data_IF_607952766626
#
_entry.id   IF_607952766626
#
_cell.length_a   1.000
_cell.length_b   1.000
_cell.length_c   1.000
_cell.angle_alpha   90.00
_cell.angle_beta   90.00
_cell.angle_gamma   90.00
#
_symmetry.space_group_name_H-M   'P 1'
#
loop_
_entity.id
_entity.type
_entity.pdbx_description
1 polymer ?
#
# COMPACT_ATOMS: atom_id res chain seq x y z
N UNK A 1 1.11 -21.60 11.37
CA UNK A 1 1.71 -20.01 11.38
C UNK A 1 1.79 -19.33 13.08
N UNK A 2 0.75 -18.73 13.59
CA UNK A 2 0.58 -18.89 15.03
C UNK A 2 0.99 -18.83 15.83
N UNK A 3 1.16 -20.41 16.32
CA UNK A 3 1.90 -20.96 16.62
C UNK A 3 3.54 -21.07 16.85
N UNK A 4 3.82 -20.76 15.53
CA UNK A 4 5.36 -20.97 15.35
C UNK A 4 5.70 -19.36 15.73
N UNK A 5 4.80 -18.34 15.39
CA UNK A 5 5.22 -17.34 16.12
C UNK A 5 5.15 -16.98 17.75
N UNK A 6 3.85 -17.44 18.00
CA UNK A 6 4.08 -17.47 19.65
C UNK A 6 5.34 -18.02 20.37
N UNK A 7 5.91 -19.61 19.63
CA UNK A 7 6.92 -20.15 20.18
C UNK A 7 8.20 -19.36 19.79
N UNK A 8 8.39 -18.62 18.52
CA UNK A 8 9.26 -17.71 18.56
C UNK A 8 9.17 -16.65 19.54
N UNK A 9 8.42 -16.09 19.97
CA UNK A 9 8.16 -14.79 20.62
C UNK A 9 8.80 -15.48 21.65
N UNK A 10 8.02 -16.32 22.69
CA UNK A 10 8.34 -16.99 23.90
C UNK A 10 9.50 -17.24 23.78
N UNK A 11 10.09 -17.78 22.97
CA UNK A 11 11.59 -18.73 23.14
C UNK A 11 12.80 -17.87 22.94
N UNK A 12 12.75 -16.88 21.97
CA UNK A 12 13.83 -16.01 21.16
C UNK A 12 13.28 -14.58 21.49
N UNK A 13 11.78 -14.14 20.86
CA UNK A 13 12.21 -12.95 21.00
C UNK A 13 12.25 -11.97 22.24
N UNK A 14 11.19 -12.53 23.10
CA UNK A 14 11.01 -12.57 24.21
C UNK A 14 12.45 -12.39 25.80
N UNK A 15 13.55 -13.38 25.17
CA UNK A 15 14.37 -13.77 25.63
C UNK A 15 16.00 -12.45 25.47
N UNK A 16 16.14 -11.34 26.56
CA UNK A 16 17.04 -10.91 26.32
C UNK A 16 18.44 -11.27 25.95
N UNK A 17 18.76 -12.60 26.32
CA UNK A 17 19.97 -13.18 26.05
C UNK A 17 20.28 -13.30 24.37
N UNK A 18 19.43 -13.43 23.93
CA UNK A 18 19.19 -14.03 22.29
C UNK A 18 18.85 -12.63 21.55
N UNK A 19 18.32 -11.91 22.07
CA UNK A 19 17.85 -10.42 21.27
C UNK A 19 19.52 -9.63 20.78
N UNK A 20 20.39 -10.02 21.66
CA UNK A 20 21.46 -9.47 21.21
C UNK A 20 22.18 -9.63 20.11
N UNK A 21 21.60 -10.57 19.49
CA UNK A 21 22.36 -11.36 18.24
C UNK A 21 21.75 -10.51 16.45
N UNK A 22 22.25 -11.00 15.33
CA UNK A 22 22.15 -10.60 14.31
C UNK A 22 20.30 -11.26 13.96
N UNK A 23 20.54 -12.28 14.25
CA UNK A 23 19.12 -13.35 14.18
C UNK A 23 18.21 -12.91 15.52
N UNK A 24 18.69 -12.60 16.50
CA UNK A 24 17.51 -11.90 17.44
C UNK A 24 16.94 -10.12 16.83
N UNK A 25 17.74 -10.21 16.34
CA UNK A 25 17.10 -8.71 15.83
C UNK A 25 16.39 -9.13 14.49
N UNK A 26 16.72 -10.23 13.84
CA UNK A 26 16.00 -10.22 12.43
C UNK A 26 14.45 -10.79 12.93
N UNK A 27 14.34 -11.76 14.05
CA UNK A 27 13.08 -12.52 14.45
C UNK A 27 12.47 -11.02 15.45
N UNK A 28 12.67 -10.51 15.85
CA UNK A 28 11.74 -9.19 16.49
C UNK A 28 11.36 -8.22 15.01
N UNK A 29 11.80 -8.42 14.00
CA UNK A 29 11.81 -7.51 12.88
C UNK A 29 10.74 -8.54 12.16
N UNK A 30 10.87 -9.47 12.05
CA UNK A 30 9.88 -10.45 11.56
C UNK A 30 8.95 -10.95 12.23
N UNK A 31 8.81 -11.00 13.22
CA UNK A 31 7.31 -10.55 14.32
C UNK A 31 6.91 -9.72 13.60
N UNK A 32 7.86 -8.35 14.19
CA UNK A 32 7.08 -7.10 13.94
C UNK A 32 6.03 -6.58 12.49
N UNK A 33 6.93 -7.41 11.27
CA UNK A 33 5.94 -7.68 10.24
C UNK A 33 4.81 -8.09 10.06
N UNK A 34 5.26 -9.67 10.75
CA UNK A 34 4.28 -10.56 11.10
C UNK A 34 2.72 -10.12 11.83
N UNK A 35 2.83 -9.24 12.82
CA UNK A 35 1.69 -8.47 13.70
C UNK A 35 1.73 -7.13 12.51
N UNK A 36 1.56 -7.21 11.78
CA UNK A 36 1.26 -6.14 10.77
C UNK A 36 0.60 -6.56 10.11
N UNK A 37 0.99 -7.90 8.73
CA UNK A 37 0.40 -8.98 7.88
C UNK A 37 -1.14 -9.59 8.54
N UNK A 38 -1.16 -9.56 9.78
CA UNK A 38 -2.33 -9.83 10.59
C UNK A 38 -3.38 -8.34 11.24
N UNK A 39 -2.54 -7.16 10.87
CA UNK A 39 -3.34 -6.23 11.01
C UNK A 39 -3.52 -5.75 12.79
N UNK A 40 -2.53 -6.54 13.35
CA UNK A 40 -2.23 -6.24 14.96
C UNK A 40 -1.08 -5.11 14.82
N UNK A 41 -1.46 -3.88 14.28
CA UNK A 41 -0.66 -2.56 14.23
C UNK A 41 0.02 -1.85 15.36
N UNK A 42 -0.91 -2.47 16.41
CA UNK A 42 0.01 -1.71 18.24
C UNK A 42 1.39 -2.65 18.08
N UNK A 43 0.59 -4.36 18.23
CA UNK A 43 2.16 -5.03 18.49
C UNK A 43 3.12 -4.82 17.17
N UNK A 44 2.91 -4.97 16.42
CA UNK A 44 3.86 -4.43 15.20
C UNK A 44 4.56 -3.04 15.46
N UNK A 45 4.10 -2.11 16.18
CA UNK A 45 4.64 -0.78 16.55
C UNK A 45 5.68 -1.24 17.87
N UNK A 46 5.09 -1.97 18.29
CA UNK A 46 5.64 -2.10 19.67
C UNK A 46 7.16 -2.84 19.12
N UNK A 47 7.08 -3.92 18.36
CA UNK A 47 8.05 -4.95 18.49
C UNK A 47 9.31 -4.39 17.42
N UNK A 48 8.93 -3.32 16.48
CA UNK A 48 9.11 -2.08 15.62
C UNK A 48 10.21 -1.60 16.50
N UNK A 49 9.93 -0.83 17.78
CA UNK A 49 10.52 0.03 18.63
C UNK A 49 11.45 -0.47 19.76
N UNK A 50 11.10 -1.95 19.46
CA UNK A 50 11.94 -2.80 20.56
C UNK A 50 13.61 -3.17 19.50
N UNK A 51 13.14 -3.14 18.68
CA UNK A 51 14.23 -3.70 17.70
C UNK A 51 15.17 -2.72 17.66
N UNK A 52 14.61 -1.35 17.10
CA UNK A 52 15.23 -0.13 17.07
C UNK A 52 16.26 0.19 18.14
N UNK A 53 15.51 0.25 19.49
CA UNK A 53 16.46 -0.26 20.94
C UNK A 53 17.69 -0.85 20.96
N UNK A 54 17.28 -2.09 20.82
CA UNK A 54 18.60 -3.32 20.99
C UNK A 54 19.43 -2.75 19.85
N UNK A 55 19.04 -2.61 18.62
CA UNK A 55 20.35 -2.54 17.29
C UNK A 55 20.88 -1.25 17.96
N UNK A 56 20.79 -0.43 18.32
CA UNK A 56 21.44 0.72 18.96
C UNK A 56 22.38 0.71 20.12
N UNK A 57 21.94 0.11 20.61
CA UNK A 57 22.52 -0.62 22.10
C UNK A 57 23.80 -1.51 21.62
N UNK A 58 23.41 -2.37 20.68
CA UNK A 58 24.36 -2.91 19.94
C UNK A 58 25.29 -2.33 18.95
N UNK A 59 25.23 -0.89 18.73
CA UNK A 59 25.80 -0.18 18.34
C UNK A 59 25.78 -0.36 16.38
N UNK A 60 24.82 -0.96 15.96
CA UNK A 60 24.53 -0.52 14.60
C UNK A 60 24.33 0.24 13.89
N UNK A 61 23.37 1.20 14.50
CA UNK A 61 23.18 2.33 13.92
C UNK A 61 24.45 3.29 13.80
N UNK A 62 26.13 2.43 14.07
CA UNK A 62 26.90 3.72 14.29
C UNK A 62 28.04 2.57 13.57
N UNK A 63 27.42 1.20 13.00
CA UNK A 63 28.21 0.59 12.41
C UNK A 63 28.82 -0.79 12.43
N UNK A 64 28.71 -0.96 14.01
CA UNK A 64 28.88 -2.26 14.52
C UNK A 64 28.51 -3.66 13.78
N UNK A 65 28.83 -4.18 13.15
CA UNK A 65 28.12 -5.42 13.15
C UNK A 65 27.61 -6.19 14.07
N UNK A 66 26.23 -6.69 14.48
CA UNK A 66 26.11 -7.86 15.75
C UNK A 66 26.62 -9.16 15.44
N UNK A 67 26.89 -9.66 16.60
CA UNK A 67 26.91 -11.14 17.18
C UNK A 67 25.99 -12.13 15.94
N UNK A 68 26.58 -12.73 15.06
CA UNK A 68 25.70 -13.99 15.11
C UNK A 68 26.48 -15.08 15.42
N UNK A 69 24.96 -15.74 15.86
CA UNK A 69 24.95 -17.00 16.21
C UNK A 69 25.56 -18.10 15.58
N UNK A 70 25.04 -18.38 14.01
CA UNK A 70 25.15 -19.00 13.19
C UNK A 70 26.06 -18.83 12.17
N UNK A 71 27.15 -17.72 12.47
CA UNK A 71 28.55 -17.75 11.46
C UNK A 71 28.01 -16.59 10.37
N UNK A 72 26.39 -16.16 9.88
CA UNK A 72 26.32 -15.23 8.77
C UNK A 72 27.12 -13.90 9.52
N UNK A 73 27.43 -13.06 8.41
CA UNK A 73 27.56 -11.59 8.30
C UNK A 73 26.38 -10.73 7.27
N UNK A 74 26.28 -9.57 7.96
CA UNK A 74 25.40 -8.94 7.07
C UNK A 74 25.92 -7.29 7.25
N UNK A 75 25.69 -6.59 6.04
CA UNK A 75 25.97 -4.93 6.47
C UNK A 75 25.56 -4.61 7.18
N UNK A 76 25.96 -3.98 8.34
CA UNK A 76 25.43 -3.20 9.68
C UNK A 76 24.50 -2.34 8.94
N UNK A 77 25.37 -1.18 8.02
CA UNK A 77 24.24 -0.18 6.82
C UNK A 77 22.96 -0.48 6.32
N UNK A 78 23.26 -2.16 5.70
CA UNK A 78 21.62 -2.56 5.24
C UNK A 78 20.50 -2.84 6.30
N UNK A 79 21.46 -3.42 7.50
CA UNK A 79 20.40 -3.90 8.13
C UNK A 79 20.03 -3.11 9.24
N UNK A 80 20.25 -1.70 9.44
CA UNK A 80 20.25 -0.68 10.34
C UNK A 80 18.95 -0.33 9.20
N UNK A 81 19.16 0.32 7.76
CA UNK A 81 18.35 0.92 6.80
C UNK A 81 16.73 0.04 7.03
N UNK A 82 16.78 -1.16 6.98
CA UNK A 82 16.17 -1.83 7.46
C UNK A 82 14.92 -1.92 8.36
N UNK A 83 15.56 -1.62 9.58
CA UNK A 83 14.86 -1.48 10.91
C UNK A 83 14.23 -0.26 10.49
N UNK A 84 14.82 0.91 10.14
CA UNK A 84 14.92 2.38 10.16
C UNK A 84 13.63 2.64 9.39
N UNK A 85 13.87 2.26 8.03
CA UNK A 85 12.55 2.01 7.35
C UNK A 85 11.41 1.15 7.73
N UNK A 86 11.22 0.35 8.22
CA UNK A 86 9.97 -0.22 8.63
C UNK A 86 9.66 -0.16 9.73
N UNK A 87 10.02 1.23 10.89
CA UNK A 87 9.71 2.23 12.18
C UNK A 87 9.36 2.99 11.25
N UNK A 88 9.68 3.87 10.63
CA UNK A 88 9.21 5.02 10.04
C UNK A 88 8.11 4.69 8.99
N UNK A 89 7.90 3.93 8.17
CA UNK A 89 6.88 2.98 7.64
C UNK A 89 5.29 3.42 8.08
N UNK A 90 5.70 2.01 9.72
CA UNK A 90 4.80 2.14 10.68
C UNK A 90 4.52 3.67 11.38
N UNK A 91 5.20 4.12 11.74
CA UNK A 91 4.73 5.54 12.82
C UNK A 91 4.17 6.78 11.50
N UNK A 92 4.29 6.68 10.31
CA UNK A 92 3.71 7.12 9.41
C UNK A 92 2.53 6.84 9.17
N UNK A 93 1.95 5.64 8.91
CA UNK A 93 0.61 4.49 8.61
C UNK A 93 -0.11 5.39 9.88
N UNK A 94 0.24 5.41 11.35
CA UNK A 94 -0.15 4.90 12.42
C UNK A 94 -0.46 6.57 13.28
N UNK A 95 0.11 7.82 12.85
CA UNK A 95 0.16 9.01 13.14
C UNK A 95 1.14 8.87 14.83
N UNK A 96 2.32 8.23 14.51
CA UNK A 96 2.99 8.16 15.58
C UNK A 96 4.68 9.02 15.38
N UNK A 97 5.14 9.22 15.87
CA UNK A 97 6.64 9.82 16.05
C UNK A 97 7.26 8.29 15.35
N UNK A 98 8.20 8.62 15.01
CA UNK A 98 9.56 7.60 14.64
C UNK A 98 10.81 7.30 15.36
N UNK A 99 11.26 6.56 15.66
CA UNK A 99 12.34 5.88 16.76
C UNK A 99 13.95 6.83 16.59
N UNK A 100 14.67 7.08 15.25
CA UNK A 100 15.76 8.11 14.96
C UNK A 100 15.23 8.57 13.72
N UNK A 101 16.31 9.80 14.00
CA UNK A 101 15.85 11.02 13.19
C UNK A 101 17.20 10.94 12.38
N UNK A 102 18.40 10.13 12.66
CA UNK A 102 19.54 9.71 11.88
C UNK A 102 19.47 9.49 10.66
N UNK A 103 19.96 9.89 9.59
CA UNK A 103 19.97 9.32 8.28
C UNK A 103 21.18 8.24 7.56
N UNK A 104 22.14 7.99 8.92
CA UNK A 104 23.46 7.38 8.35
C UNK A 104 23.67 6.36 7.75
N UNK A 105 22.57 5.95 7.04
CA UNK A 105 21.97 4.44 5.62
C UNK A 105 22.24 5.28 4.58
N UNK A 106 22.02 6.82 4.98
CA UNK A 106 21.89 7.83 3.34
C UNK A 106 22.79 8.72 3.12
N UNK A 107 23.95 8.24 3.67
CA UNK A 107 25.05 9.28 3.17
C UNK A 107 25.03 9.45 1.47
N UNK A 108 26.05 10.21 1.24
CA UNK A 108 26.15 10.27 -0.54
C UNK A 108 26.70 9.01 -0.88
N UNK A 109 28.46 8.82 0.20
CA UNK A 109 28.64 7.52 -0.09
C UNK A 109 28.27 5.94 -0.30
N UNK A 110 26.90 6.33 0.90
CA UNK A 110 26.54 4.85 0.74
C UNK A 110 25.39 4.70 -0.12
N UNK A 111 25.06 5.65 -0.52
CA UNK A 111 23.90 5.84 -1.86
C UNK A 111 24.35 5.71 -3.06
N UNK A 112 26.01 5.85 -3.80
CA UNK A 112 26.69 5.82 -5.06
C UNK A 112 27.09 4.37 -4.84
N UNK A 113 26.88 3.31 -3.87
CA UNK A 113 27.17 1.90 -3.97
C UNK A 113 25.72 0.93 -3.98
N UNK A 114 24.87 2.17 -4.10
CA UNK A 114 23.36 1.03 -3.47
C UNK A 114 23.16 0.76 -5.58
N UNK A 115 22.20 -0.58 -5.53
CA UNK A 115 21.73 -0.45 -6.49
C UNK A 115 20.66 0.22 -7.21
N UNK A 116 19.76 0.23 -7.79
CA UNK A 116 19.08 1.57 -8.47
C UNK A 116 17.57 1.37 -6.62
N UNK A 117 17.46 -0.31 -6.94
CA UNK A 117 16.11 -0.33 -5.78
C UNK A 117 16.39 0.31 -4.44
N UNK A 118 17.43 -0.31 -4.26
CA UNK A 118 18.29 0.26 -2.57
C UNK A 118 18.55 1.69 -2.83
N UNK A 119 18.81 2.59 -3.92
CA UNK A 119 18.77 4.40 -3.51
C UNK A 119 17.41 4.77 -3.67
N UNK A 120 16.20 4.23 -4.43
CA UNK A 120 14.98 4.70 -4.15
C UNK A 120 14.58 4.40 -2.44
N UNK A 121 14.58 3.07 -2.32
CA UNK A 121 14.30 2.76 -1.05
C UNK A 121 14.75 3.71 -0.18
N UNK A 122 15.90 3.84 0.11
CA UNK A 122 16.81 4.72 0.96
C UNK A 122 16.22 6.14 0.87
N UNK A 123 16.09 6.41 0.35
CA UNK A 123 15.94 8.48 -0.21
C UNK A 123 14.09 8.42 0.16
N UNK A 124 13.28 7.16 -0.14
CA UNK A 124 12.22 7.21 0.48
C UNK A 124 12.39 7.28 1.93
N UNK A 125 13.35 6.24 2.65
CA UNK A 125 13.19 6.40 3.96
C UNK A 125 13.61 7.35 4.24
N UNK A 126 14.66 8.46 3.92
CA UNK A 126 14.89 9.76 4.11
C UNK A 126 13.40 10.69 3.75
N UNK A 127 13.01 10.73 2.85
CA UNK A 127 11.79 11.59 2.93
C UNK A 127 10.60 11.22 3.99
N UNK A 128 10.23 9.83 4.38
CA UNK A 128 9.85 9.22 5.21
C UNK A 128 9.92 10.10 6.80
N UNK A 129 11.67 10.56 6.70
CA UNK A 129 11.84 10.93 7.91
C UNK A 129 11.49 11.93 7.86
N UNK A 130 11.77 12.89 6.98
CA UNK A 130 11.31 14.55 7.27
C UNK A 130 10.34 14.46 7.46
N UNK A 131 9.10 13.86 6.65
CA UNK A 131 7.69 14.50 7.12
C UNK A 131 7.41 14.19 8.67
N UNK A 132 7.88 13.07 9.35
CA UNK A 132 7.68 12.67 10.59
C UNK A 132 8.27 13.55 11.33
N UNK A 133 9.83 14.78 10.89
CA UNK A 133 9.77 15.27 11.86
C UNK A 133 8.99 17.07 11.57
N UNK A 134 8.26 17.52 10.58
CA UNK A 134 7.16 17.95 10.91
C UNK A 134 6.32 18.40 11.38
N UNK A 135 6.37 19.72 11.85
CA UNK A 135 5.49 20.29 13.27
C UNK A 135 3.80 20.53 12.17
N UNK A 136 3.21 20.66 13.41
CA UNK A 136 1.81 20.66 12.62
C UNK A 136 1.78 22.39 11.88
N UNK A 137 2.86 23.45 12.51
CA UNK A 137 2.79 24.97 11.78
C UNK A 137 4.15 24.87 10.38
N UNK A 138 4.68 23.68 10.53
CA UNK A 138 5.60 23.18 8.84
C UNK A 138 4.91 22.13 7.54
N UNK A 139 3.42 21.88 7.83
CA UNK A 139 2.73 20.98 7.46
C UNK A 139 2.24 21.76 5.90
N UNK A 140 2.13 23.22 5.63
CA UNK A 140 2.04 23.81 4.06
C UNK A 140 3.63 24.66 4.19
N UNK A 141 4.87 24.05 4.64
CA UNK A 141 6.25 24.80 4.42
C UNK A 141 6.93 24.38 2.83
N UNK A 142 6.82 25.35 2.11
CA UNK A 142 7.09 25.70 0.77
C UNK A 142 8.58 25.10 0.66
N UNK A 143 9.64 25.37 1.94
CA UNK A 143 10.94 24.80 1.16
C UNK A 143 10.78 23.08 1.87
N UNK A 144 10.28 22.84 3.22
CA UNK A 144 10.35 21.53 3.42
C UNK A 144 9.06 20.59 2.69
N UNK A 145 8.78 21.16 1.84
CA UNK A 145 7.79 20.16 0.63
C UNK A 145 8.58 20.43 -0.74
N UNK A 146 9.63 21.29 -0.94
CA UNK A 146 10.44 21.33 -1.83
C UNK A 146 11.57 20.26 -1.76
N UNK A 147 12.02 19.91 -0.67
CA UNK A 147 12.91 19.33 -0.14
C UNK A 147 12.87 17.53 -0.71
N UNK A 148 11.63 17.80 0.21
CA UNK A 148 10.79 16.01 0.07
C UNK A 148 10.78 15.98 -0.94
N UNK A 149 10.03 17.10 -1.70
CA UNK A 149 9.39 16.41 -3.37
C UNK A 149 10.94 16.10 -4.31
N UNK A 150 12.00 17.29 -3.97
CA UNK A 150 13.15 16.47 -4.94
C UNK A 150 13.37 15.15 -4.45
N UNK A 151 13.94 14.77 -3.17
CA UNK A 151 14.10 13.26 -2.21
C UNK A 151 13.26 12.56 -3.22
N UNK A 152 12.04 12.65 -3.11
CA UNK A 152 10.57 11.73 -3.98
C UNK A 152 11.09 11.52 -5.52
N UNK A 153 11.67 12.65 -6.08
CA UNK A 153 12.00 12.85 -7.54
C UNK A 153 12.59 12.17 -8.12
N UNK A 154 13.90 11.92 -7.16
CA UNK A 154 15.26 11.86 -7.36
C UNK A 154 15.24 10.10 -6.91
N UNK A 155 14.74 10.08 -6.02
CA UNK A 155 14.05 8.15 -5.96
C UNK A 155 13.49 7.68 -6.90
N UNK A 156 12.43 8.31 -7.49
CA UNK A 156 11.43 7.76 -8.39
C UNK A 156 12.53 7.59 -9.91
N UNK A 157 13.70 8.67 -10.10
CA UNK A 157 14.37 8.97 -11.35
C UNK A 157 15.46 7.20 -11.36
N UNK A 158 15.53 6.99 -10.32
CA UNK A 158 16.82 5.98 -10.02
C UNK A 158 16.14 4.49 -10.57
N UNK A 159 14.97 4.19 -10.74
CA UNK A 159 14.28 3.71 -11.32
C UNK A 159 14.09 3.63 -12.84
N UNK A 160 14.35 2.78 -13.49
CA UNK A 160 13.92 2.61 -14.88
C UNK A 160 12.33 2.85 -15.40
N UNK A 161 11.87 3.37 -16.70
CA UNK A 161 10.34 3.54 -16.19
C UNK A 161 9.79 2.11 -16.16
N UNK A 162 10.05 0.87 -16.67
CA UNK A 162 9.35 -0.22 -16.64
C UNK A 162 9.26 -0.31 -15.37
N UNK A 163 9.72 -0.32 -14.29
CA UNK A 163 9.97 -0.58 -13.25
C UNK A 163 8.43 0.19 -12.44
N UNK A 164 7.57 1.03 -13.06
CA UNK A 164 6.75 2.12 -12.69
C UNK A 164 5.46 1.61 -13.15
N UNK A 165 5.13 0.16 -14.13
CA UNK A 165 4.21 -0.24 -14.78
C UNK A 165 3.45 -1.07 -12.86
N UNK A 166 1.92 -1.30 -13.71
CA UNK A 166 1.54 -1.36 -12.58
C UNK A 166 1.64 -2.82 -12.29
N UNK A 167 2.04 -3.47 -10.84
CA UNK A 167 1.91 -4.69 -10.54
C UNK A 167 0.81 -5.65 -11.12
N UNK A 168 1.24 -6.60 -11.44
CA UNK A 168 0.32 -7.38 -12.14
C UNK A 168 0.13 -8.93 -11.72
N UNK A 169 0.23 -9.59 -10.76
CA UNK A 169 -0.86 -10.70 -9.82
C UNK A 169 -1.09 -11.91 -10.70
N UNK A 170 -1.76 -11.84 -11.80
CA UNK A 170 -2.47 -12.80 -12.56
C UNK A 170 -1.86 -13.23 -13.35
N UNK A 171 -0.57 -12.52 -14.25
CA UNK A 171 -0.08 -12.94 -14.83
C UNK A 171 1.37 -13.61 -14.30
N UNK A 172 1.68 -13.70 -13.20
CA UNK A 172 2.59 -14.57 -12.35
C UNK A 172 2.53 -16.14 -12.70
N UNK A 173 3.90 -16.81 -13.20
CA UNK A 173 3.50 -18.06 -13.28
C UNK A 173 4.28 -18.66 -12.27
N UNK A 174 5.33 -18.68 -11.73
CA UNK A 174 6.14 -18.94 -10.65
C UNK A 174 5.41 -17.97 -9.35
N UNK A 175 5.97 -18.97 -7.81
CA UNK A 175 6.02 -18.08 -6.67
C UNK A 175 6.71 -17.11 -6.69
N UNK A 176 8.47 -17.15 -7.30
CA UNK A 176 9.19 -16.31 -6.96
C UNK A 176 8.73 -14.95 -7.74
N UNK A 177 8.11 -15.18 -9.40
CA UNK A 177 7.44 -13.64 -10.03
C UNK A 177 6.19 -13.08 -8.66
N UNK A 178 5.50 -13.92 -8.03
CA UNK A 178 4.44 -13.60 -7.29
C UNK A 178 5.14 -12.16 -6.07
N UNK A 179 6.34 -12.91 -5.60
CA UNK A 179 6.70 -12.13 -4.25
C UNK A 179 7.55 -11.36 -4.88
N UNK A 180 8.44 -11.22 -5.76
CA UNK A 180 8.70 -10.07 -6.85
C UNK A 180 7.54 -8.77 -6.79
N UNK A 181 6.29 -9.40 -7.61
CA UNK A 181 5.89 -8.57 -8.00
C UNK A 181 4.94 -7.93 -6.36
N UNK A 182 4.90 -8.62 -5.59
CA UNK A 182 4.32 -8.12 -4.27
C UNK A 182 5.17 -7.00 -3.60
N UNK A 183 6.39 -7.13 -3.75
CA UNK A 183 7.51 -6.54 -3.36
C UNK A 183 7.46 -5.33 -4.14
N UNK A 184 7.29 -5.36 -5.50
CA UNK A 184 7.08 -4.28 -6.57
C UNK A 184 6.03 -3.52 -6.03
N UNK A 185 4.93 -4.12 -5.84
CA UNK A 185 3.39 -3.34 -5.51
C UNK A 185 3.71 -2.59 -4.02
N UNK A 186 4.96 -3.16 -2.85
CA UNK A 186 5.21 -2.39 -1.88
C UNK A 186 5.48 -1.65 -1.69
N UNK A 187 7.25 -1.36 -2.82
CA UNK A 187 7.28 -0.35 -3.19
C UNK A 187 6.61 0.80 -3.61
N UNK A 188 5.65 0.90 -4.58
CA UNK A 188 4.66 1.77 -5.43
C UNK A 188 3.78 2.41 -3.96
N UNK A 189 3.18 1.46 -3.64
CA UNK A 189 2.42 1.58 -2.55
C UNK A 189 3.01 2.57 -1.64
N UNK A 190 3.92 2.22 -1.29
CA UNK A 190 4.77 3.51 -0.02
C UNK A 190 5.17 4.55 -0.78
N UNK A 191 5.80 4.51 -1.84
CA UNK A 191 6.29 5.58 -2.84
C UNK A 191 4.95 6.99 -2.62
N UNK A 192 4.16 6.30 -3.26
CA UNK A 192 3.26 7.61 -3.27
C UNK A 192 1.87 7.32 -2.41
N UNK A 193 2.18 6.51 -1.04
CA UNK A 193 1.98 7.19 0.36
C UNK A 193 2.51 8.43 0.57
N UNK A 194 4.06 8.04 1.00
CA UNK A 194 4.82 9.10 1.38
C UNK A 194 4.58 10.41 0.35
N UNK A 195 4.70 10.47 -1.35
CA UNK A 195 3.64 11.20 -1.84
C UNK A 195 3.03 12.21 -1.50
N UNK A 196 1.08 11.64 -1.33
CA UNK A 196 0.50 12.04 -0.86
C UNK A 196 0.41 12.46 0.05
N UNK A 197 0.99 11.80 1.47
CA UNK A 197 1.27 12.54 2.68
C UNK A 197 2.02 14.03 2.86
N UNK A 198 2.91 14.22 1.94
CA UNK A 198 3.42 15.43 1.51
C UNK A 198 2.79 16.88 1.36
N UNK A 199 1.73 15.98 -0.32
CA UNK A 199 1.12 17.56 -0.83
C UNK A 199 -0.27 17.58 0.02
N UNK A 200 -1.10 16.33 0.70
CA UNK A 200 -2.11 16.98 0.90
C UNK A 200 -2.72 17.65 1.33
N UNK A 201 -1.40 18.21 2.75
CA UNK A 201 -1.99 19.34 3.34
C UNK A 201 -2.01 20.70 2.77
N UNK A 202 -1.16 20.76 1.70
CA UNK A 202 -1.72 22.11 0.90
C UNK A 202 -2.82 22.01 0.20
N UNK A 203 -4.21 20.84 0.33
CA UNK A 203 -5.44 21.11 0.08
C UNK A 203 -6.10 22.03 0.83
N UNK A 204 -5.49 22.15 2.10
CA UNK A 204 -6.22 22.61 3.04
C UNK A 204 -6.46 24.24 3.10
N UNK A 205 -5.67 24.86 2.34
CA UNK A 205 -5.74 26.08 2.33
C UNK A 205 -6.60 26.80 1.38
N UNK A 206 -6.78 28.21 1.36
CA UNK A 206 -7.11 28.60 0.30
C UNK A 206 -6.51 28.71 -0.98
N UNK A 207 -6.80 28.38 -1.97
CA UNK A 207 -5.98 28.05 -3.16
C UNK A 207 -6.06 29.48 -3.86
N UNK A 208 -4.59 30.13 -3.81
CA UNK A 208 -4.52 31.79 -4.18
C UNK A 208 -3.06 31.51 -4.49
N UNK A 209 -2.22 30.75 -4.91
CA UNK A 209 -0.97 30.29 -5.92
C UNK A 209 -1.15 29.10 -6.33
N UNK A 210 -0.39 29.62 -7.32
CA UNK A 210 -0.15 28.30 -8.61
C UNK A 210 0.79 27.45 -7.83
N UNK A 211 1.09 27.45 -7.07
CA UNK A 211 1.77 26.42 -6.17
C UNK A 211 0.94 25.37 -5.29
N UNK A 212 -0.11 25.91 -5.18
CA UNK A 212 -0.99 25.10 -4.30
C UNK A 212 -1.82 24.13 -5.25
N UNK A 213 -2.10 24.55 -6.74
CA UNK A 213 -2.43 23.47 -7.69
C UNK A 213 -1.80 22.77 -7.97
N UNK A 214 -0.94 22.76 -8.21
CA UNK A 214 0.82 21.94 -8.30
C UNK A 214 0.10 20.76 -7.17
N UNK A 215 0.50 21.08 -5.72
CA UNK A 215 0.41 20.46 -4.65
C UNK A 215 -1.20 19.47 -4.77
N UNK A 216 -2.09 20.16 -5.11
CA UNK A 216 -3.35 19.37 -5.33
C UNK A 216 -2.99 18.41 -6.43
N UNK A 217 -2.74 19.08 -7.55
CA UNK A 217 -2.91 17.55 -8.51
C UNK A 217 -1.66 16.50 -8.60
N UNK A 218 -0.88 16.89 -7.75
CA UNK A 218 0.10 15.50 -7.14
C UNK A 218 -0.94 15.06 -6.26
N UNK A 219 -1.33 15.80 -5.28
CA UNK A 219 -2.05 14.83 -4.19
C UNK A 219 -3.09 13.34 -4.86
N UNK A 220 -4.13 14.68 -6.12
CA UNK A 220 -5.11 13.54 -6.45
C UNK A 220 -4.52 12.69 -7.60
N UNK A 221 -3.11 12.79 -8.20
CA UNK A 221 -2.51 11.38 -8.98
C UNK A 221 -2.44 10.45 -8.43
N UNK A 222 -1.46 11.07 -7.26
CA UNK A 222 -1.22 9.68 -6.04
C UNK A 222 -1.88 9.04 -5.33
N UNK A 223 -3.09 9.70 -5.46
CA UNK A 223 -4.38 8.98 -4.54
C UNK A 223 -5.19 8.01 -5.71
N UNK A 224 -4.88 8.02 -6.63
CA UNK A 224 -5.43 7.29 -8.00
C UNK A 224 -4.70 6.31 -8.84
N UNK A 225 -3.59 6.89 -8.21
CA UNK A 225 -2.26 5.63 -8.07
C UNK A 225 -2.03 4.33 -7.12
N UNK A 226 -2.56 4.90 -5.83
CA UNK A 226 -2.54 4.61 -4.88
C UNK A 226 -3.95 3.45 -4.85
N UNK A 227 -5.01 3.64 -5.46
CA UNK A 227 -6.26 3.20 -5.55
C UNK A 227 -6.30 2.21 -6.25
N UNK A 228 -6.01 2.43 -7.80
CA UNK A 228 -6.15 1.90 -9.02
C UNK A 228 -5.21 0.28 -8.64
N UNK A 229 -3.87 0.57 -8.15
CA UNK A 229 -2.76 -0.56 -7.62
C UNK A 229 -3.69 -1.05 -6.24
N UNK A 230 -4.04 -0.64 -5.71
CA UNK A 230 -5.05 -1.75 -4.49
C UNK A 230 -6.14 -2.18 -5.14
N UNK A 231 -6.69 -1.42 -5.68
CA UNK A 231 -8.12 -2.60 -6.31
C UNK A 231 -7.45 -3.93 -7.32
N UNK A 232 -6.50 -3.34 -8.19
CA UNK A 232 -5.84 -4.80 -8.72
C UNK A 232 -4.80 -5.70 -7.98
N UNK A 233 -4.15 -5.18 -6.92
CA UNK A 233 -3.82 -6.31 -6.27
C UNK A 233 -4.91 -7.02 -5.55
N UNK A 234 -5.96 -6.43 -4.93
CA UNK A 234 -6.90 -7.23 -4.08
C UNK A 234 -8.28 -7.48 -5.36
N UNK A 235 -8.10 -7.83 -6.66
CA UNK A 235 -8.77 -8.16 -7.49
C UNK A 235 -8.25 -9.90 -7.60
N UNK A 236 -7.14 -9.55 -7.94
CA UNK A 236 -5.97 -10.93 -7.64
C UNK A 236 -6.16 -12.24 -6.83
N UNK A 237 -7.30 -12.32 -5.81
CA UNK A 237 -7.67 -13.38 -4.73
C UNK A 237 -6.03 -13.15 -3.86
N UNK A 238 -5.54 -13.02 -3.66
CA UNK A 238 -4.10 -12.79 -2.40
C UNK A 238 -4.42 -12.49 -1.55
N UNK A 239 -5.79 -13.06 -0.94
CA UNK A 239 -5.88 -13.03 0.35
C UNK A 239 -4.66 -13.78 1.94
N UNK A 240 -3.82 -14.66 0.89
CA UNK A 240 -2.85 -15.13 1.86
C UNK A 240 -1.92 -14.17 1.80
N UNK A 241 -1.51 -13.39 1.03
CA UNK A 241 0.21 -12.74 1.14
C UNK A 241 -0.06 -10.87 1.16
N UNK A 242 -1.10 -10.30 2.00
CA UNK A 242 -0.70 -9.08 1.88
C UNK A 242 -0.65 -8.37 3.05
N UNK A 243 -0.50 -7.44 3.19
CA UNK A 243 -0.51 -6.87 4.38
C UNK A 243 -1.46 -5.95 4.65
N UNK A 244 -2.16 -6.11 6.16
CA UNK A 244 -3.66 -5.25 6.42
C UNK A 244 -3.12 -3.80 6.49
N UNK A 245 -1.96 -3.83 6.71
CA UNK A 245 -1.40 -1.93 6.68
C UNK A 245 -2.20 -1.29 5.33
N UNK A 246 -2.14 -2.16 4.42
CA UNK A 246 -2.32 -1.29 2.94
C UNK A 246 -3.92 -0.82 3.10
N UNK A 247 -4.83 -1.56 3.89
CA UNK A 247 -5.97 -1.20 3.97
C UNK A 247 -6.34 -0.08 4.56
N UNK A 248 -5.59 0.56 6.11
CA UNK A 248 -5.87 1.39 6.37
C UNK A 248 -5.09 2.87 5.94
N UNK A 249 -4.04 2.40 4.96
CA UNK A 249 -3.57 3.51 4.13
C UNK A 249 -4.66 4.29 2.78
N UNK A 250 -5.92 3.19 2.57
CA UNK A 250 -6.39 3.49 1.52
C UNK A 250 -7.93 4.52 2.06
N UNK A 251 -7.57 4.74 3.34
CA UNK A 251 -8.49 6.04 3.85
C UNK A 251 -8.03 7.37 3.64
N UNK A 252 -6.34 7.83 3.12
CA UNK A 252 -5.82 8.96 2.67
C UNK A 252 -6.47 9.66 1.40
N UNK A 253 -6.10 8.16 0.35
CA UNK A 253 -6.33 8.51 -1.21
C UNK A 253 -8.26 8.80 -1.57
N UNK A 254 -8.82 7.62 -0.57
CA UNK A 254 -10.10 8.56 -0.65
C UNK A 254 -10.97 9.28 -0.06
N UNK A 255 -10.29 9.52 1.07
CA UNK A 255 -10.91 10.97 1.69
C UNK A 255 -10.48 12.08 0.69
N UNK A 256 -9.02 12.12 -0.09
CA UNK A 256 -8.78 13.43 -0.85
C UNK A 256 -9.27 13.74 -2.17
N UNK A 257 -9.55 12.34 -2.90
CA UNK A 257 -10.46 12.20 -3.88
C UNK A 257 -11.85 13.09 -3.84
N UNK A 258 -12.65 12.97 -2.25
CA UNK A 258 -13.60 13.55 -2.09
C UNK A 258 -13.42 15.08 -2.16
N UNK A 259 -12.15 15.13 -0.96
CA UNK A 259 -12.00 16.53 -1.10
C UNK A 259 -11.65 17.42 -2.44
N UNK A 260 -10.97 16.88 -3.40
CA UNK A 260 -10.80 17.50 -4.43
C UNK A 260 -11.47 17.91 -5.37
N UNK A 261 -13.06 17.28 -5.14
CA UNK A 261 -14.42 17.92 -5.48
C UNK A 261 -15.44 18.72 -4.92
N UNK A 262 -14.80 18.42 -3.77
CA UNK A 262 -15.73 19.34 -2.62
C UNK A 262 -15.28 20.96 -2.11
N UNK A 263 -13.73 20.91 -2.69
CA UNK A 263 -13.26 22.27 -2.69
C UNK A 263 -13.44 23.01 -3.57
N UNK A 264 -14.12 22.13 -5.17
CA UNK A 264 -14.44 22.84 -6.09
C UNK A 264 -15.45 24.30 -5.75
N UNK A 265 -16.23 24.06 -4.62
CA UNK A 265 -17.59 25.36 -4.81
C UNK A 265 -16.87 26.81 -4.14
N UNK A 266 -15.19 26.92 -3.92
CA UNK A 266 -14.95 28.26 -3.76
C UNK A 266 -15.14 28.84 -4.55
N UNK A 267 -15.90 30.43 -4.08
CA UNK A 267 -15.92 31.43 -5.68
C UNK A 267 -15.05 32.22 -6.17
N UNK A 268 -13.62 31.70 -5.96
CA UNK A 268 -12.74 32.32 -6.34
C UNK A 268 -12.35 31.42 -8.16
N UNK A 269 -12.28 32.43 -8.80
CA UNK A 269 -11.97 32.50 -10.39
C UNK A 269 -10.92 31.42 -10.75
N UNK A 270 -9.92 30.94 -9.71
CA UNK A 270 -8.20 30.07 -10.00
C UNK A 270 -9.24 28.66 -9.32
N UNK A 271 -10.49 28.37 -8.60
CA UNK A 271 -10.54 27.49 -8.28
C UNK A 271 -11.86 27.02 -8.97
N UNK A 272 -12.32 27.15 -10.09
CA UNK A 272 -13.34 27.06 -11.15
C UNK A 272 -12.00 26.31 -12.08
N UNK A 273 -11.14 27.04 -12.40
CA UNK A 273 -10.18 25.82 -13.52
C UNK A 273 -9.58 24.56 -12.77
N UNK A 274 -9.38 24.62 -11.59
CA UNK A 274 -8.91 23.10 -11.11
C UNK A 274 -10.63 22.34 -10.86
N UNK A 275 -11.61 22.62 -10.56
CA UNK A 275 -12.77 21.78 -11.10
C UNK A 275 -13.06 21.37 -12.24
N UNK A 276 -12.65 22.39 -13.12
CA UNK A 276 -12.86 21.59 -14.94
C UNK A 276 -11.66 21.38 -15.38
N UNK A 277 -10.23 20.95 -14.91
CA UNK A 277 -9.73 19.39 -14.87
C UNK A 277 -10.02 17.96 -14.40
N UNK A 278 -10.53 18.27 -13.05
CA UNK A 278 -11.23 17.24 -12.29
C UNK A 278 -12.25 16.41 -12.97
N UNK A 279 -13.76 17.05 -13.64
CA UNK A 279 -15.12 17.09 -13.94
C UNK A 279 -14.41 16.01 -15.07
N UNK A 280 -14.00 15.82 -15.94
CA UNK A 280 -13.84 14.44 -16.46
C UNK A 280 -13.57 13.12 -16.09
N UNK A 281 -12.98 13.63 -14.64
CA UNK A 281 -12.02 12.46 -13.94
C UNK A 281 -13.01 12.08 -12.96
N UNK A 282 -14.42 12.65 -11.99
CA UNK A 282 -14.72 12.21 -11.45
C UNK A 282 -15.54 10.96 -11.61
N UNK A 283 -16.34 10.88 -12.47
CA UNK A 283 -16.69 9.40 -12.77
C UNK A 283 -16.13 8.26 -12.33
N UNK A 284 -14.61 8.48 -13.46
CA UNK A 284 -14.04 7.47 -12.69
C UNK A 284 -13.07 7.24 -11.86
N UNK A 285 -13.23 8.76 -10.96
CA UNK A 285 -12.11 8.59 -9.17
C UNK A 285 -13.58 8.26 -8.24
N UNK A 286 -15.12 7.77 -8.67
CA UNK A 286 -16.56 7.69 -7.89
C UNK A 286 -15.87 6.36 -8.58
N UNK A 287 -15.71 5.77 -9.41
CA UNK A 287 -15.85 4.24 -9.64
C UNK A 287 -14.59 3.77 -8.86
N UNK A 288 -13.42 4.34 -8.96
CA UNK A 288 -12.58 3.75 -8.05
C UNK A 288 -13.34 3.45 -6.63
N UNK A 289 -13.57 4.42 -5.83
CA UNK A 289 -14.31 4.67 -4.71
C UNK A 289 -14.77 3.31 -4.27
N UNK A 290 -16.22 3.43 -5.43
CA UNK A 290 -16.74 2.29 -5.45
C UNK A 290 -16.59 0.57 -5.22
N UNK A 291 -15.60 0.79 -6.40
CA UNK A 291 -14.51 -0.50 -6.33
C UNK A 291 -13.77 -0.90 -5.07
N UNK A 292 -13.41 0.03 -4.36
CA UNK A 292 -12.72 -0.06 -2.81
C UNK A 292 -13.63 -0.21 -2.24
N UNK A 293 -15.16 0.08 -2.38
CA UNK A 293 -16.04 -0.34 -1.10
C UNK A 293 -16.41 -1.91 -1.25
N UNK A 294 -16.78 -2.31 -2.83
CA UNK A 294 -17.08 -3.54 -2.60
C UNK A 294 -16.30 -4.50 -2.08
N UNK A 295 -14.77 -4.19 -2.60
CA UNK A 295 -13.39 -5.05 -1.79
C UNK A 295 -13.49 -5.22 -0.57
N UNK A 296 -13.65 -4.03 -0.12
CA UNK A 296 -13.77 -3.93 1.47
C UNK A 296 -14.84 -4.82 2.23
N UNK A 297 -15.99 -4.85 1.77
CA UNK A 297 -17.19 -5.50 1.76
C UNK A 297 -17.06 -6.85 1.69
N UNK A 298 -16.43 -7.37 0.70
CA UNK A 298 -16.12 -8.95 0.32
C UNK A 298 -14.96 -9.35 1.62
N UNK A 299 -14.13 -8.50 1.92
CA UNK A 299 -13.11 -8.88 3.23
C UNK A 299 -13.60 -8.60 5.09
N UNK A 300 -14.51 -7.99 4.90
CA UNK A 300 -15.53 -8.24 5.95
C UNK A 300 -17.01 -9.79 5.78
N UNK A 301 -16.96 -9.60 4.63
CA UNK A 301 -17.54 -10.67 4.76
C UNK A 301 -17.27 -12.50 5.09
N UNK A 302 -15.81 -12.38 4.79
CA UNK A 302 -15.22 -13.57 5.01
C UNK A 302 -14.62 -13.14 6.15
N UNK A 303 -13.49 -12.08 6.75
CA UNK A 303 -13.34 -12.24 7.86
C UNK A 303 -13.39 -11.35 9.22
N UNK A 304 -14.37 -10.32 9.01
CA UNK A 304 -15.12 -9.71 10.31
C UNK A 304 -14.43 -8.67 10.44
N UNK A 305 -13.70 -8.33 9.64
CA UNK A 305 -12.51 -7.37 9.65
C UNK A 305 -12.66 -5.68 10.01
N UNK A 306 -12.39 -5.56 11.38
CA UNK A 306 -12.52 -4.15 11.72
C UNK A 306 -11.63 -3.04 10.76
N UNK A 307 -10.36 -3.27 10.51
CA UNK A 307 -10.45 -2.05 9.48
C UNK A 307 -10.77 -2.16 8.37
N UNK A 308 -11.11 -2.69 7.54
CA UNK A 308 -12.31 -2.96 6.37
C UNK A 308 -13.99 -2.46 6.74
N UNK A 309 -14.02 -2.62 7.90
CA UNK A 309 -15.79 -2.21 8.41
C UNK A 309 -15.20 -0.33 8.67
N UNK A 310 -13.80 -0.03 9.65
CA UNK A 310 -14.07 1.24 9.22
C UNK A 310 -13.62 2.04 7.69
N UNK A 311 -13.30 1.64 6.67
CA UNK A 311 -13.20 1.68 5.58
C UNK A 311 -14.10 2.00 4.88
N UNK A 312 -15.36 1.14 4.94
CA UNK A 312 -16.59 0.88 4.78
C UNK A 312 -17.30 2.09 5.25
N UNK A 313 -17.55 1.97 6.68
CA UNK A 313 -18.14 3.06 7.21
C UNK A 313 -17.33 4.62 6.61
N UNK A 314 -16.30 5.26 6.41
CA UNK A 314 -16.01 5.75 5.65
C UNK A 314 -16.18 6.63 4.24
N UNK A 315 -16.08 5.18 2.99
CA UNK A 315 -16.97 5.69 1.81
C UNK A 315 -18.12 5.39 1.90
N UNK A 316 -19.11 5.16 2.89
CA UNK A 316 -20.37 4.95 3.00
C UNK A 316 -20.66 6.57 3.17
N UNK A 317 -20.18 7.43 3.80
CA UNK A 317 -20.84 9.09 4.18
C UNK A 317 -19.90 9.50 2.57
N UNK A 318 -18.28 9.30 2.52
CA UNK A 318 -18.12 10.01 0.85
C UNK A 318 -18.72 10.07 -0.29
N UNK A 319 -18.72 8.90 -0.39
CA UNK A 319 -19.72 8.28 -1.52
C UNK A 319 -20.96 9.42 -1.64
N UNK A 320 -22.04 9.11 -0.49
CA UNK A 320 -23.44 10.07 -0.02
C UNK A 320 -23.39 11.25 -0.11
N UNK A 321 -22.15 11.77 0.92
CA UNK A 321 -21.51 13.15 0.60
C UNK A 321 -21.91 13.62 -1.26
N UNK A 322 -20.86 12.73 -2.01
CA UNK A 322 -20.22 13.79 -3.25
C UNK A 322 -21.92 13.55 -4.50
N UNK A 323 -22.83 12.37 -3.59
CA UNK A 323 -23.85 12.32 -4.50
C UNK A 323 -24.87 13.10 -4.23
N UNK A 324 -24.83 13.05 -2.79
CA UNK A 324 -26.11 14.56 -2.81
C UNK A 324 -25.07 15.64 -3.01
N UNK A 325 -23.78 16.26 -2.94
CA UNK A 325 -23.20 17.95 -3.70
C UNK A 325 -23.52 17.64 -5.46
N UNK A 326 -23.53 16.56 -5.88
CA UNK A 326 -23.85 16.79 -7.30
C UNK A 326 -25.40 16.96 -7.49
N UNK A 327 -26.32 16.70 -6.54
CA UNK A 327 -27.72 16.82 -6.38
C UNK A 327 -27.89 18.32 -5.87
N UNK A 328 -27.30 19.11 -6.00
CA UNK A 328 -26.77 20.73 -5.82
C UNK A 328 -26.80 20.85 -3.72
N UNK A 329 -26.11 19.91 -3.80
CA UNK A 329 -25.75 19.75 -2.00
C UNK A 329 -24.98 20.74 -1.91
N UNK A 330 -24.49 21.39 -0.79
CA UNK A 330 -23.18 22.28 -0.76
C UNK A 330 -22.70 21.67 1.01
N UNK A 331 -21.41 21.43 0.84
CA UNK A 331 -20.60 21.46 2.44
C UNK A 331 -19.16 22.35 2.62
N UNK A 332 -19.28 22.78 3.43
CA UNK A 332 -18.37 23.01 3.72
C UNK A 332 -17.14 22.21 4.27
N UNK A 333 -16.32 22.28 4.11
CA UNK A 333 -15.14 21.68 4.89
C UNK A 333 -13.94 22.44 5.44
N UNK A 334 -13.70 22.27 6.97
CA UNK A 334 -13.02 22.93 7.64
C UNK A 334 -12.05 21.78 8.66
N UNK A 335 -10.97 22.83 8.20
CA UNK A 335 -9.67 21.64 8.91
C UNK A 335 -9.36 22.54 10.26
N UNK A 336 -9.20 21.43 11.41
CA UNK A 336 -9.50 21.44 13.12
C UNK A 336 -7.71 21.03 13.04
N UNK A 337 -7.00 22.67 13.52
CA UNK A 337 -5.27 21.80 13.73
C UNK A 337 -5.21 20.98 15.14
N UNK A 338 -6.62 20.81 16.10
CA UNK A 338 -6.51 20.17 16.85
C UNK A 338 -6.13 18.36 16.44
N UNK A 339 -4.55 18.31 16.23
CA UNK A 339 -4.12 16.72 16.18
C UNK A 339 -5.13 16.09 17.25
N UNK A 340 -6.17 15.21 17.15
CA UNK A 340 -7.01 14.98 18.27
C UNK A 340 -6.33 14.42 19.65
N UNK A 341 -6.86 13.86 20.91
CA UNK A 341 -6.49 13.68 21.90
C UNK A 341 -6.31 12.50 22.01
N UNK A 342 -5.01 11.93 21.94
CA UNK A 342 -4.37 10.25 22.01
C UNK A 342 -5.41 9.97 22.96
N UNK A 343 -6.61 8.82 22.70
CA UNK A 343 -7.34 8.13 23.23
C UNK A 343 -8.09 6.98 22.69
N UNK A 344 -8.50 7.05 21.35
CA UNK A 344 -8.76 5.66 20.98
C UNK A 344 -8.69 5.44 19.65
N UNK A 345 -7.89 4.32 18.88
CA UNK A 345 -7.37 3.96 17.71
C UNK A 345 -6.57 4.67 17.39
N UNK A 346 -5.50 3.78 16.68
CA UNK A 346 -4.50 4.29 15.97
C UNK A 346 -4.56 4.21 14.63
N UNK A 347 -4.34 5.02 13.86
CA UNK A 347 -4.59 5.50 12.52
C UNK A 347 -6.02 5.89 12.18
N UNK A 348 -6.43 6.00 11.00
CA UNK A 348 -7.22 6.62 10.32
C UNK A 348 -8.94 5.97 10.82
N UNK A 349 -9.49 7.26 11.04
CA UNK A 349 -11.02 7.08 11.83
C UNK A 349 -12.36 8.21 11.44
N UNK A 350 -13.05 7.93 10.66
CA UNK A 350 -14.68 8.31 10.97
C UNK A 350 -15.36 8.70 11.51
N UNK A 351 -16.19 9.51 11.99
CA UNK A 351 -16.85 9.55 13.20
C UNK A 351 -18.20 10.78 12.61
N UNK A 352 -19.13 10.67 13.17
CA UNK A 352 -20.82 11.53 12.74
C UNK A 352 -20.14 12.64 14.17
N UNK A 353 -20.63 13.94 14.60
CA UNK A 353 -20.85 14.52 15.78
C UNK A 353 -21.70 15.41 15.55
N UNK A 354 -22.16 15.90 16.41
CA UNK A 354 -23.06 17.36 16.48
C UNK A 354 -23.90 16.96 16.02
N UNK A 355 -24.77 15.10 16.44
CA UNK A 355 -26.20 14.73 16.46
C UNK A 355 -26.44 14.72 15.09
N UNK A 356 -25.17 14.21 14.60
CA UNK A 356 -24.67 13.21 12.70
C UNK A 356 -24.52 14.28 11.68
N UNK A 357 -24.62 15.73 12.32
CA UNK A 357 -24.47 16.87 11.46
C UNK A 357 -22.97 17.40 10.83
N UNK A 358 -22.00 16.54 11.53
CA UNK A 358 -20.72 16.62 10.75
C UNK A 358 -19.69 15.14 10.98
N UNK A 359 -19.46 15.28 9.78
CA UNK A 359 -18.54 13.87 9.33
C UNK A 359 -16.70 14.56 10.31
N UNK A 360 -16.48 13.89 11.07
CA UNK A 360 -15.40 13.94 11.20
C UNK A 360 -14.10 12.95 10.75
N UNK A 361 -13.11 13.22 10.11
CA UNK A 361 -12.05 12.47 9.30
C UNK A 361 -10.77 12.89 9.91
N UNK A 362 -10.42 11.72 11.17
CA UNK A 362 -9.12 11.75 11.57
C UNK A 362 -7.86 10.90 10.59
N UNK A 363 -6.93 11.62 10.18
CA UNK A 363 -5.68 10.98 9.54
C UNK A 363 -4.51 11.22 9.81
N UNK A 364 -3.80 10.24 10.21
CA UNK A 364 -2.49 10.02 10.81
C UNK A 364 -1.38 11.63 9.80
N UNK A 365 -0.92 12.39 10.80
CA UNK A 365 0.39 13.21 10.73
C UNK A 365 -0.69 14.44 10.00
N UNK A 366 -1.79 14.49 9.95
CA UNK A 366 -2.70 15.94 9.56
C UNK A 366 -3.62 15.95 10.26
N UNK A 367 -3.98 17.14 10.35
CA UNK A 367 -5.58 17.99 10.74
C UNK A 367 -6.91 17.57 10.71
N UNK A 368 -7.68 17.28 11.80
CA UNK A 368 -8.53 17.04 11.63
C UNK A 368 -9.63 17.43 10.47
N UNK A 369 -10.47 16.87 9.63
CA UNK A 369 -10.86 17.53 8.46
C UNK A 369 -12.56 17.08 8.76
N UNK A 370 -13.36 18.10 9.07
CA UNK A 370 -14.38 18.27 9.28
C UNK A 370 -15.66 19.06 7.93
N UNK A 371 -16.24 18.07 7.80
CA UNK A 371 -17.46 18.51 6.60
C UNK A 371 -18.57 18.25 7.10
N UNK A 372 -19.67 19.33 6.73
CA UNK A 372 -20.64 19.95 7.03
C UNK A 372 -21.69 20.32 5.79
N UNK A 373 -22.69 19.94 5.88
CA UNK A 373 -23.66 20.70 5.03
C UNK A 373 -23.75 22.13 5.47
N UNK A 374 -23.92 23.03 3.91
CA UNK A 374 -24.29 24.40 4.25
C UNK A 374 -26.06 24.92 4.31
N UNK A 375 -26.62 24.43 4.18
CA UNK A 375 -27.94 24.98 4.10
C UNK A 375 -28.74 23.94 4.68
N UNK A 376 -28.34 23.36 6.09
CA UNK A 376 -29.42 23.12 7.00
C UNK A 376 -28.46 22.35 7.87
N UNK A 377 -28.88 22.67 9.40
CA UNK A 377 -28.38 21.48 10.40
C UNK A 377 -29.14 20.15 10.05
N UNK A 378 -28.97 19.65 8.84
CA UNK A 378 -29.09 18.29 8.24
C UNK A 378 -27.98 17.36 8.71
N UNK A 379 -28.68 16.34 9.00
CA UNK A 379 -27.55 15.09 9.20
C UNK A 379 -26.91 14.57 7.96
N UNK A 380 -25.83 14.45 8.02
CA UNK A 380 -24.71 13.78 7.31
C UNK A 380 -24.96 12.36 6.56
N UNK A 381 -25.45 12.52 5.38
CA UNK A 381 -25.90 11.12 4.77
C UNK A 381 -25.03 9.97 4.31
N UNK A 382 -25.76 8.59 4.33
CA UNK A 382 -24.38 7.68 4.40
C UNK A 382 -25.27 6.85 3.51
N UNK A 383 -24.61 6.10 2.51
CA UNK A 383 -24.95 5.40 1.94
C UNK A 383 -25.65 4.10 2.64
N UNK A 384 -26.95 3.21 2.51
CA UNK A 384 -27.18 2.42 3.20
C UNK A 384 -26.49 0.88 3.14
N UNK A 385 -26.71 0.17 3.83
CA UNK A 385 -25.99 -1.19 3.85
C UNK A 385 -26.76 -1.60 2.94
N UNK A 386 -26.56 -2.54 2.21
CA UNK A 386 -27.24 -3.25 1.24
C UNK A 386 -28.09 -4.59 1.65
N UNK A 387 -29.22 -4.82 1.90
CA UNK A 387 -30.04 -5.30 2.87
C UNK A 387 -29.36 -6.85 2.17
N UNK A 388 -29.25 -7.66 2.95
CA UNK A 388 -29.06 -8.87 2.48
C UNK A 388 -30.63 -9.44 2.25
N UNK A 389 -30.78 -9.55 0.93
CA UNK A 389 -31.93 -10.73 0.02
C UNK A 389 -32.23 -11.81 1.27
N UNK A 390 -32.67 -12.12 2.08
CA UNK A 390 -32.55 -13.79 2.20
C UNK A 390 -33.35 -13.95 1.21
N UNK A 391 -32.59 -15.22 0.38
CA UNK A 391 -33.29 -15.77 -0.56
C UNK A 391 -34.63 -16.70 0.00
N UNK A 392 -35.50 -16.18 -0.51
CA UNK A 392 -36.90 -16.57 -0.09
C UNK A 392 -37.05 -18.23 -0.46
N UNK A 393 -37.03 -19.04 0.03
CA UNK A 393 -37.07 -20.65 0.11
C UNK A 393 -38.41 -20.71 -1.10
N UNK A 394 -38.05 -20.83 -2.46
CA UNK A 394 -38.49 -21.10 -3.80
C UNK A 394 -39.03 -22.74 -3.30
N UNK A 395 -39.61 -22.94 -2.76
CA UNK A 395 -40.37 -24.06 -2.57
C UNK A 395 -40.60 -25.14 -4.32
N UNK A 396 -39.93 -25.93 -4.09
CA UNK A 396 -39.62 -26.94 -5.58
C UNK A 396 -41.29 -27.55 -5.60
N UNK A 397 -42.13 -27.53 -6.26
CA UNK A 397 -43.13 -28.43 -7.27
C UNK A 397 -43.02 -28.24 -8.81
N UNK A 398 -42.82 -29.58 -8.99
CA UNK A 398 -42.27 -29.96 -10.25
C UNK A 398 -43.32 -29.99 -11.30
N UNK A 399 -43.02 -30.66 -12.51
CA UNK A 399 -44.05 -30.76 -13.77
C UNK A 399 -43.49 -29.58 -14.44
N UNK A 400 -43.26 -29.79 -16.13
CA UNK A 400 -43.32 -31.41 -16.76
C UNK A 400 -42.95 -30.74 -18.47
N UNK A 401 -41.92 -30.83 -19.30
CA UNK A 401 -42.06 -30.60 -20.52
C UNK A 401 -42.16 -29.78 -21.69
N UNK A 402 -41.56 -29.58 -22.13
CA UNK A 402 -41.77 -29.14 -23.50
C UNK A 402 -41.15 -27.54 -24.51
N UNK A 403 -40.16 -28.11 -25.41
CA UNK A 403 -40.01 -27.51 -26.57
C UNK A 403 -39.95 -26.11 -27.33
N UNK A 404 -38.79 -25.54 -27.54
CA UNK A 404 -39.07 -24.65 -28.77
C UNK A 404 -38.57 -23.37 -29.01
N UNK A 405 -37.31 -23.39 -29.83
CA UNK A 405 -37.31 -22.29 -30.88
C UNK A 405 -37.05 -20.69 -30.35
N UNK A 406 -35.61 -20.62 -30.45
CA UNK A 406 -35.05 -19.32 -31.18
C UNK A 406 -35.84 -18.56 -32.27
N UNK A 407 -35.86 -17.68 -31.74
CA UNK A 407 -35.66 -16.16 -33.15
C UNK A 407 -35.21 -15.03 -32.54
N UNK A 408 -34.02 -14.73 -33.30
CA UNK A 408 -33.76 -13.08 -33.43
C UNK A 408 -34.08 -12.47 -34.50
N UNK A 409 -34.29 -11.13 -34.60
CA UNK A 409 -34.14 -10.32 -35.49
C UNK A 409 -33.19 -9.18 -35.17
N UNK A 410 -32.06 -9.09 -35.61
CA UNK A 410 -31.44 -8.14 -36.51
C UNK A 410 -31.73 -6.75 -36.08
N UNK A 411 -30.74 -5.35 -36.32
CA UNK A 411 -29.61 -5.59 -37.30
C UNK A 411 -28.99 -3.83 -36.62
N UNK A 412 -28.04 -3.49 -36.99
CA UNK A 412 -26.96 -2.17 -36.68
C UNK A 412 -26.08 -2.10 -35.67
N UNK A 413 -24.54 -1.77 -35.76
CA UNK A 413 -23.95 -1.69 -36.75
C UNK A 413 -22.59 -1.54 -36.04
N UNK A 414 -21.84 -1.94 -36.18
CA UNK A 414 -20.39 -1.93 -35.78
C UNK A 414 -18.82 -1.15 -36.64
N UNK A 415 -17.87 -0.40 -36.20
CA UNK A 415 -17.23 0.27 -36.95
C UNK A 415 -15.61 -0.25 -35.86
N UNK A 416 -14.69 -0.63 -37.15
CA UNK A 416 -13.33 -0.36 -36.70
C UNK A 416 -12.40 -1.13 -35.66
N UNK A 417 -11.89 -2.26 -36.03
CA UNK A 417 -10.64 -3.45 -35.77
C UNK A 417 -9.75 -3.19 -37.01
N UNK A 418 -8.59 -2.83 -36.70
CA UNK A 418 -7.40 -2.22 -37.68
C UNK A 418 -6.33 -3.21 -37.22
N UNK A 419 -6.32 -4.32 -38.33
CA UNK A 419 -5.34 -5.81 -37.91
C UNK A 419 -3.99 -4.85 -38.21
N UNK A 420 -2.85 -5.20 -37.52
CA UNK A 420 -1.29 -4.59 -37.98
C UNK A 420 -0.85 -6.24 -38.61
N UNK A 421 -0.15 -6.53 -39.59
CA UNK A 421 0.33 -7.78 -40.20
C UNK A 421 2.05 -7.56 -39.54
N UNK A 422 2.36 -9.05 -39.37
CA UNK A 422 3.83 -9.60 -39.20
C UNK A 422 5.12 -9.00 -39.85
N UNK A 423 6.16 -8.26 -40.00
CA UNK A 423 6.95 -8.44 -41.01
C UNK A 423 8.22 -9.08 -40.53
N UNK A 424 8.65 -10.11 -41.76
CA UNK A 424 9.73 -11.12 -41.30
C UNK A 424 10.87 -10.34 -42.01
N UNK A 425 12.19 -11.17 -42.04
CA UNK A 425 13.36 -11.41 -42.95
C UNK A 425 14.34 -12.32 -42.61
N UNK A 426 14.59 -12.78 -43.81
CA UNK A 426 14.96 -14.09 -43.65
C UNK A 426 16.59 -14.19 -43.97
N UNK A 427 16.93 -15.23 -43.35
CA UNK A 427 18.43 -16.04 -43.61
C UNK A 427 19.73 -16.27 -43.01
N UNK A 428 20.33 -17.69 -43.27
CA UNK A 428 20.00 -18.77 -43.39
C UNK A 428 20.72 -19.55 -42.58
N UNK A 429 19.96 -20.92 -42.48
CA UNK A 429 20.07 -22.39 -42.38
C UNK A 429 21.22 -22.76 -42.13
N UNK A 430 22.10 -23.43 -41.50
CA UNK A 430 23.47 -24.74 -41.27
C UNK A 430 23.23 -25.25 -40.42
N UNK A 431 23.57 -26.65 -40.73
CA UNK A 431 23.01 -27.76 -40.02
C UNK A 431 23.96 -27.67 -38.43
N UNK A 432 23.24 -28.78 -37.31
CA UNK A 432 23.67 -29.41 -36.39
C UNK A 432 24.04 -30.95 -36.59
N UNK A 433 25.58 -30.59 -36.44
CA UNK A 433 26.17 -31.75 -35.82
C UNK A 433 26.41 -31.64 -34.86
N UNK A 434 26.17 -32.60 -33.90
CA UNK A 434 26.61 -33.34 -32.44
C UNK A 434 28.27 -33.59 -32.26
N UNK A 435 28.52 -33.02 -31.30
CA UNK A 435 29.99 -33.59 -30.73
C UNK A 435 29.40 -33.36 -29.07
N UNK A 436 29.64 -34.56 -28.33
CA UNK A 436 29.85 -34.74 -26.80
C UNK A 436 31.56 -34.34 -27.22
N UNK A 437 32.32 -33.65 -25.45
CA UNK A 437 33.38 -33.66 -25.15
C UNK A 437 33.41 -33.58 -23.57
N UNK A 438 34.24 -33.95 -22.74
CA UNK A 438 33.82 -33.99 -21.40
C UNK A 438 35.23 -32.88 -20.90
N UNK A 439 35.54 -32.88 -19.77
CA UNK A 439 36.12 -32.11 -18.84
C UNK A 439 37.38 -31.11 -19.00
N UNK A 440 37.68 -30.13 -17.72
CA UNK A 440 38.39 -29.92 -17.61
C UNK A 440 39.51 -28.69 -17.68
N UNK A 441 39.29 -27.57 -17.17
CA UNK A 441 40.51 -26.35 -16.69
C UNK A 441 39.87 -24.72 -16.73
N UNK A 442 40.13 -24.29 -16.00
CA UNK A 442 39.69 -22.76 -15.48
C UNK A 442 40.71 -21.74 -16.10
N UNK A 443 40.41 -20.26 -16.04
CA UNK A 443 39.47 -19.87 -15.89
C UNK A 443 39.86 -17.91 -17.04
N UNK A 444 38.23 -17.48 -17.21
CA UNK A 444 38.48 -16.38 -17.91
C UNK A 444 37.41 -15.22 -17.66
N UNK A 445 37.34 -14.16 -17.05
CA UNK A 445 36.04 -13.37 -16.71
C UNK A 445 36.01 -12.08 -17.55
N UNK A 446 34.86 -11.72 -17.44
CA UNK A 446 34.55 -10.37 -18.36
C UNK A 446 33.51 -10.70 -19.65
N UNK A 447 32.14 -10.88 -18.98
CA UNK A 447 31.45 -9.19 -19.26
C UNK A 447 30.02 -9.41 -18.33
N UNK A 448 29.52 -8.39 -18.04
CA UNK A 448 28.55 -8.64 -17.38
C UNK A 448 26.53 -8.78 -17.26
N UNK A 449 26.52 -9.91 -16.90
CA UNK A 449 25.20 -9.71 -17.18
C UNK A 449 24.50 -10.06 -15.51
N UNK A 450 24.28 -9.11 -15.14
CA UNK A 450 23.49 -9.10 -13.43
C UNK A 450 22.52 -9.92 -13.62
N UNK A 451 22.60 -11.69 -13.82
CA UNK A 451 21.47 -12.35 -12.82
C UNK A 451 21.34 -11.97 -11.72
N UNK A 452 19.87 -11.72 -11.14
CA UNK A 452 19.50 -11.42 -9.75
C UNK A 452 19.93 -12.69 -8.53
N UNK A 453 20.82 -13.20 -8.33
CA UNK A 453 21.21 -14.34 -7.56
C UNK A 453 20.59 -14.10 -6.60
N UNK A 454 19.55 -15.03 -6.20
CA UNK A 454 18.93 -15.15 -4.94
C UNK A 454 19.43 -16.56 -3.99
N UNK A 455 20.79 -16.86 -4.38
CA UNK A 455 20.97 -18.21 -3.77
C UNK A 455 21.74 -18.08 -2.30
N UNK A 456 21.12 -16.97 -1.34
CA UNK A 456 21.41 -17.13 -0.33
C UNK A 456 20.10 -17.06 0.42
N UNK A 457 19.26 -16.65 -0.05
CA UNK A 457 17.47 -17.03 0.68
C UNK A 457 17.59 -18.70 0.44
N UNK A 458 17.79 -19.47 1.57
CA UNK A 458 17.03 -21.08 1.72
C UNK A 458 15.26 -21.02 1.50
N UNK A 459 14.97 -21.17 0.32
CA UNK A 459 13.86 -21.05 -0.22
C UNK A 459 13.30 -22.66 0.20
N UNK A 460 13.92 -23.67 0.33
CA UNK A 460 13.71 -24.86 1.17
C UNK A 460 12.85 -24.82 2.26
N UNK A 461 12.84 -23.71 3.33
CA UNK A 461 12.12 -23.09 4.24
C UNK A 461 10.78 -22.88 3.57
N UNK A 462 10.32 -21.93 2.90
CA UNK A 462 9.19 -21.91 2.32
C UNK A 462 8.18 -22.70 1.56
N UNK A 463 9.31 -23.56 0.76
CA UNK A 463 8.50 -25.13 -0.03
C UNK A 463 8.19 -25.99 0.78
N UNK A 464 9.13 -26.48 2.01
CA UNK A 464 8.94 -27.63 2.44
C UNK A 464 7.65 -27.02 3.34
N UNK A 465 7.37 -25.58 3.52
CA UNK A 465 6.41 -25.03 4.44
C UNK A 465 4.86 -25.40 3.60
N UNK A 466 5.03 -25.62 2.25
CA UNK A 466 3.77 -25.48 1.36
C UNK A 466 3.76 -26.65 1.04
N UNK A 467 4.57 -27.74 1.15
CA UNK A 467 4.50 -29.19 0.29
C UNK A 467 4.28 -30.47 1.30
N UNK A 468 4.45 -29.74 2.91
CA UNK A 468 4.43 -31.36 3.50
C UNK A 468 3.22 -31.02 4.58
N UNK A 469 2.22 -30.45 4.03
CA UNK A 469 0.86 -30.25 4.74
C UNK A 469 -0.80 -31.00 4.23
N UNK A 470 0.03 -32.07 3.08
CA UNK A 470 -0.81 -32.86 2.06
C UNK A 470 -0.56 -34.59 2.56
N UNK A 471 0.31 -34.91 3.33
CA UNK A 471 0.00 -36.11 3.54
C UNK A 471 0.59 -36.75 5.40
N UNK A 472 -0.53 -36.02 6.43
CA UNK A 472 -1.08 -36.56 7.51
C UNK A 472 -2.55 -36.40 8.49
N UNK A 473 -3.51 -36.46 7.19
CA UNK A 473 -5.09 -36.81 7.50
C UNK A 473 -5.83 -38.07 7.11
N UNK A 474 -4.98 -39.34 6.91
CA UNK A 474 -6.32 -40.05 6.54
C UNK A 474 -5.86 -40.97 7.48
N UNK A 475 -6.74 -41.78 8.15
CA UNK A 475 -6.45 -43.33 9.18
C UNK A 475 -6.09 -43.12 10.86
N UNK A 476 -6.87 -42.41 11.92
CA UNK A 476 -7.41 -43.38 12.89
C UNK A 476 -9.23 -44.00 13.06
N UNK A 477 -9.16 -45.07 12.85
CA UNK A 477 -10.01 -45.43 13.70
C UNK A 477 -10.73 -46.54 13.08
N UNK A 478 -10.29 -48.06 13.54
CA UNK A 478 -10.81 -49.06 14.42
C UNK A 478 -10.31 -50.16 14.81
N UNK A 479 -9.54 -50.10 15.88
CA UNK A 479 -9.75 -50.95 16.82
C UNK A 479 -8.94 -51.20 17.91
#
# INVERSE_FOLDING_TARGET
MFRAVTTAHDLVTSNDELVGSLEGIECILLEALFKNYTGDLRQSWLAARRVVTIAQMLGLDRGIAPVSLSGFSVDPDDMWFRIVQFDRYIALMLGLPQSSVQDTFATRQALEKCSPLERMLRLCCVACGRLLQRSASELNDPNLTQEVDKLLQDASAAMPPQFWVSPNLISCTSQSDKVREILRFNNHFMYYHILLQLHLPHMFGSTTQKQDYHNKMVAITASREILSRYVSFRASQTTRYYCRGIDLVTFIPCTTLLLAYLNGGSRCAVAQDASSFTAHQRLSDRGLLEQTLTIMQGVVDINDDAIAKRVITLLRYLLAIDEDAMSGGRYTVVFSPEIRKRGEDFGSHAALTHSNTVLEISLPHLPTIKIQNETSNTPIPQKPVPDQEKIGDCQHEGLGHGCGCDRRPKDWGDPNVVQVMPVTVDGPSHGLDRVDVDESGLPKVHSADVEWNFENLDFAFLDSFIEGALELNTSHKSQ
#
